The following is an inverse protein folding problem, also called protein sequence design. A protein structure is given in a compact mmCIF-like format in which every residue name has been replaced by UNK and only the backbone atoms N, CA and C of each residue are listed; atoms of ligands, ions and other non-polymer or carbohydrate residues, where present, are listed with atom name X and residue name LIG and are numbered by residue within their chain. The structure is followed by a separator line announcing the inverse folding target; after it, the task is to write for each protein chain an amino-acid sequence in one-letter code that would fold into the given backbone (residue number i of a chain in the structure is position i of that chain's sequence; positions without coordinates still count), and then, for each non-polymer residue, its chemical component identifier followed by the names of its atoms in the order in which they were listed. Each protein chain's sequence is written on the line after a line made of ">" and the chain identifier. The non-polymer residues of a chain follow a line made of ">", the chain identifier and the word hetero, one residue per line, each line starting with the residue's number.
data_IF_900737101727
#
_entry.id   IF_900737101727
#
_cell.length_a   1.000
_cell.length_b   1.000
_cell.length_c   1.000
_cell.angle_alpha   90.00
_cell.angle_beta   90.00
_cell.angle_gamma   90.00
#
_symmetry.space_group_name_H-M   'P 1'
#
loop_
_entity.id
_entity.type
_entity.pdbx_description
1 polymer ?
#
# COMPACT_ATOMS: atom_id res chain seq x y z
N UNK A 1 48.92 39.69 20.88
CA UNK A 1 47.40 39.02 21.80
C UNK A 1 46.13 38.74 20.82
N UNK A 2 45.97 37.65 20.65
CA UNK A 2 44.56 37.49 20.11
C UNK A 2 44.13 36.13 20.68
N UNK A 3 43.42 36.29 21.50
CA UNK A 3 42.98 34.69 22.15
C UNK A 3 41.92 33.93 21.23
N UNK A 4 42.25 32.60 20.91
CA UNK A 4 41.11 31.63 20.21
C UNK A 4 40.42 30.79 21.04
N UNK A 5 39.44 31.52 21.28
CA UNK A 5 37.96 30.50 21.71
C UNK A 5 37.67 29.34 20.96
N UNK A 6 37.82 28.08 21.53
CA UNK A 6 37.15 26.51 21.35
C UNK A 6 36.30 26.79 20.53
N UNK A 7 35.60 26.10 18.99
CA UNK A 7 35.03 25.74 19.05
C UNK A 7 34.60 24.36 19.30
N UNK A 8 33.16 24.55 20.05
CA UNK A 8 32.20 23.23 20.14
C UNK A 8 32.40 22.17 19.38
N UNK A 9 32.74 20.66 19.85
CA UNK A 9 33.36 19.29 19.51
C UNK A 9 31.44 19.12 19.61
N UNK A 10 30.85 19.01 18.39
CA UNK A 10 29.87 17.98 18.32
C UNK A 10 30.28 16.71 18.43
N UNK A 11 30.29 16.15 19.32
CA UNK A 11 30.32 14.11 18.96
C UNK A 11 29.12 13.76 18.48
N UNK A 12 29.60 13.55 16.87
CA UNK A 12 28.12 12.44 16.39
C UNK A 12 28.55 10.87 16.79
N UNK A 13 28.38 10.55 17.99
CA UNK A 13 28.26 9.42 18.25
C UNK A 13 27.59 8.27 17.88
N UNK A 14 27.45 8.20 16.39
CA UNK A 14 27.11 6.56 16.04
C UNK A 14 27.55 6.33 15.25
N UNK A 15 28.43 5.35 15.41
CA UNK A 15 29.08 4.13 14.38
C UNK A 15 28.45 2.75 15.06
N UNK A 16 27.23 2.65 14.58
CA UNK A 16 27.01 1.09 14.92
C UNK A 16 26.23 0.29 12.98
N UNK A 17 26.26 -0.37 12.76
CA UNK A 17 26.18 -1.00 11.48
C UNK A 17 25.38 -0.81 10.49
N UNK A 18 25.21 -0.63 8.97
CA UNK A 18 24.02 0.09 8.73
C UNK A 18 22.97 -0.89 8.40
N UNK A 19 22.87 -2.37 8.86
CA UNK A 19 21.92 -3.12 8.91
C UNK A 19 20.65 -2.97 9.34
N UNK A 20 20.46 -2.02 10.92
CA UNK A 20 19.84 -1.86 11.74
C UNK A 20 18.45 -0.95 11.32
N UNK A 21 18.84 -0.01 10.22
CA UNK A 21 18.26 0.87 9.82
C UNK A 21 16.95 0.73 9.20
N UNK A 22 17.12 -0.38 8.48
CA UNK A 22 15.87 -0.71 7.06
C UNK A 22 14.68 -1.57 8.10
N UNK A 23 15.46 -2.09 9.33
CA UNK A 23 14.13 -3.05 9.62
C UNK A 23 13.09 -2.00 10.53
N UNK A 24 13.34 -0.98 10.99
CA UNK A 24 12.25 0.09 11.38
C UNK A 24 11.08 1.04 10.77
N UNK A 25 12.05 0.78 9.24
CA UNK A 25 10.90 1.84 8.37
C UNK A 25 10.13 1.49 7.68
N UNK A 26 9.96 0.09 7.28
CA UNK A 26 8.89 -0.74 6.79
C UNK A 26 7.56 -0.65 7.56
N UNK A 27 7.58 -0.86 9.11
CA UNK A 27 6.57 -1.08 10.07
C UNK A 27 5.95 0.54 10.08
N UNK A 28 6.83 1.33 10.09
CA UNK A 28 6.65 3.32 10.23
C UNK A 28 5.83 3.20 8.75
N UNK A 29 6.59 2.89 8.16
CA UNK A 29 6.18 3.13 6.60
C UNK A 29 4.45 2.71 6.25
N UNK A 30 4.36 1.13 6.39
CA UNK A 30 2.94 0.92 6.66
C UNK A 30 1.74 1.41 7.59
N UNK A 31 2.61 1.97 8.82
CA UNK A 31 1.60 2.65 9.86
C UNK A 31 0.98 3.92 8.95
N UNK A 32 2.06 5.21 8.44
CA UNK A 32 1.74 6.02 7.60
C UNK A 32 0.60 5.85 5.86
N UNK A 33 0.96 4.61 5.38
CA UNK A 33 0.30 4.57 4.48
C UNK A 33 -1.54 4.05 5.07
N UNK A 34 -1.65 3.24 5.79
CA UNK A 34 -2.95 2.94 5.94
C UNK A 34 -3.54 4.27 7.08
N UNK A 35 -2.81 5.11 7.38
CA UNK A 35 -3.22 6.64 7.70
C UNK A 35 -4.15 7.21 6.92
N UNK A 36 -3.11 7.19 5.01
CA UNK A 36 -3.60 8.05 4.12
C UNK A 36 -4.65 7.78 3.68
N UNK A 37 -5.37 6.23 4.15
CA UNK A 37 -6.73 5.45 2.98
C UNK A 37 -7.38 5.33 3.88
N UNK A 38 -8.69 5.31 2.98
CA UNK A 38 -10.09 4.33 3.13
C UNK A 38 -10.10 3.71 2.97
N UNK A 39 -9.87 2.15 2.29
CA UNK A 39 -10.41 1.14 1.98
C UNK A 39 -12.08 0.55 2.15
N UNK A 40 -12.31 0.62 0.82
CA UNK A 40 -13.77 0.10 0.96
C UNK A 40 -13.54 -1.46 -0.08
N UNK A 41 -14.18 -2.76 0.31
CA UNK A 41 -14.47 -3.40 -0.50
C UNK A 41 -14.93 -3.59 -1.63
N UNK A 42 -14.90 -4.36 -2.79
CA UNK A 42 -15.28 -4.34 -4.01
C UNK A 42 -16.99 -5.05 -3.79
N UNK A 43 -17.44 -4.64 -4.60
CA UNK A 43 -19.05 -4.85 -4.77
C UNK A 43 -18.85 -6.58 -5.52
N UNK A 44 -20.04 -7.01 -4.57
CA UNK A 44 -20.45 -8.90 -5.48
C UNK A 44 -20.26 -9.12 -6.34
N UNK A 45 -20.69 -8.10 -7.50
CA UNK A 45 -20.23 -8.46 -8.69
C UNK A 45 -18.63 -8.21 -9.52
N UNK A 46 -18.27 -7.32 -9.00
CA UNK A 46 -16.90 -7.33 -8.93
C UNK A 46 -16.11 -8.56 -8.43
N UNK A 47 -16.36 -8.61 -7.27
CA UNK A 47 -15.83 -9.89 -6.68
C UNK A 47 -16.16 -11.36 -7.34
N UNK A 48 -17.33 -11.34 -7.58
CA UNK A 48 -17.81 -12.49 -8.34
C UNK A 48 -16.90 -12.68 -9.89
N UNK A 49 -16.63 -11.89 -10.26
CA UNK A 49 -15.72 -11.48 -11.43
C UNK A 49 -14.29 -12.25 -12.13
N UNK A 50 -13.77 -11.00 -10.83
CA UNK A 50 -12.42 -10.99 -10.83
C UNK A 50 -12.00 -12.23 -9.64
N UNK A 51 -12.47 -12.46 -9.02
CA UNK A 51 -12.22 -13.21 -7.68
C UNK A 51 -10.81 -13.00 -6.62
N UNK A 52 -10.98 -11.32 -6.76
CA UNK A 52 -9.70 -10.91 -5.96
C UNK A 52 -9.65 -11.29 -4.97
N UNK A 53 -8.24 -11.39 -4.39
CA UNK A 53 -8.38 -11.72 -3.20
C UNK A 53 -7.77 -10.41 -2.01
N UNK A 54 -8.00 -10.22 -0.97
CA UNK A 54 -7.62 -8.88 -0.15
C UNK A 54 -8.30 -9.02 1.54
N UNK A 55 -7.25 -8.41 2.07
CA UNK A 55 -7.39 -8.74 3.82
C UNK A 55 -7.63 -7.08 4.11
N UNK A 56 -8.36 -7.00 4.91
CA UNK A 56 -8.60 -5.53 5.70
C UNK A 56 -7.45 -5.65 6.89
N UNK A 57 -6.95 -5.98 7.06
CA UNK A 57 -5.64 -6.06 8.51
C UNK A 57 -4.81 -5.77 8.20
N UNK A 58 -4.68 -5.72 5.83
CA UNK A 58 -3.40 -5.01 5.35
C UNK A 58 -3.54 -3.42 5.19
N UNK A 59 -5.22 -3.02 5.36
CA UNK A 59 -5.43 -1.86 4.86
C UNK A 59 -5.70 -0.46 5.70
N UNK A 60 -5.95 0.74 5.31
CA UNK A 60 -6.26 1.97 6.15
C UNK A 60 -7.84 2.25 6.05
N UNK A 61 -8.30 2.23 7.03
CA UNK A 61 -10.21 2.81 6.84
C UNK A 61 -10.12 3.85 7.43
N UNK A 62 -9.67 5.12 7.78
CA UNK A 62 -9.97 6.08 8.54
C UNK A 62 -8.97 7.38 7.40
N UNK A 63 -8.31 7.67 6.39
CA UNK A 63 -7.40 7.99 5.69
C UNK A 63 -8.30 8.77 4.78
N UNK A 64 -8.58 10.02 4.25
CA UNK A 64 -8.93 10.88 3.25
C UNK A 64 -9.11 10.02 1.65
N UNK A 65 -7.89 9.63 1.94
CA UNK A 65 -8.13 9.11 0.48
C UNK A 65 -8.51 7.62 0.12
N UNK A 66 -9.95 7.82 -0.89
CA UNK A 66 -10.56 6.47 -1.02
C UNK A 66 -10.14 5.42 -2.26
N UNK A 67 -9.32 4.50 -1.41
CA UNK A 67 -9.26 3.19 -2.11
C UNK A 67 -10.23 1.69 -2.49
N UNK A 68 -10.97 1.66 -3.33
CA UNK A 68 -11.77 0.49 -3.89
C UNK A 68 -11.12 -0.07 -5.31
N UNK A 69 -12.09 -1.12 -5.85
CA UNK A 69 -12.03 -1.96 -7.11
C UNK A 69 -13.13 -0.96 -7.37
N UNK A 70 -13.27 -0.95 -9.04
CA UNK A 70 -13.75 -0.62 -9.77
C UNK A 70 -15.17 -1.02 -9.50
N UNK A 71 -16.63 -0.12 -10.07
CA UNK A 71 -17.98 -0.54 -10.01
C UNK A 71 -18.35 -1.90 -11.00
N UNK A 72 -17.16 -2.39 -12.13
CA UNK A 72 -17.79 -3.12 -12.97
C UNK A 72 -16.29 -3.44 -13.46
N UNK A 73 -15.97 -4.69 -13.66
CA UNK A 73 -14.75 -6.08 -14.03
C UNK A 73 -15.10 -6.53 -15.67
N UNK A 74 -14.42 -6.43 -16.31
CA UNK A 74 -14.99 -6.83 -17.80
C UNK A 74 -14.89 -8.25 -17.82
N UNK A 75 -15.76 -9.03 -18.18
CA UNK A 75 -15.87 -10.53 -17.84
C UNK A 75 -14.33 -11.19 -18.34
N UNK A 76 -13.68 -10.62 -19.34
CA UNK A 76 -12.16 -11.34 -19.27
C UNK A 76 -11.40 -11.45 -18.15
N UNK A 77 -11.45 -10.26 -17.23
CA UNK A 77 -10.64 -10.28 -15.94
C UNK A 77 -11.01 -11.65 -15.20
N UNK A 78 -12.20 -12.40 -15.60
CA UNK A 78 -12.30 -14.16 -14.85
C UNK A 78 -11.03 -14.94 -15.03
N UNK A 79 -10.36 -14.94 -16.28
CA UNK A 79 -9.36 -15.54 -16.58
C UNK A 79 -7.86 -14.94 -16.10
N UNK A 80 -7.83 -14.06 -15.41
CA UNK A 80 -6.59 -13.35 -15.02
C UNK A 80 -5.89 -14.03 -14.05
N UNK A 81 -6.49 -14.52 -12.78
CA UNK A 81 -5.76 -15.10 -11.79
C UNK A 81 -5.66 -16.42 -12.19
N UNK A 82 -6.98 -17.21 -12.94
CA UNK A 82 -6.29 -18.70 -13.43
C UNK A 82 -5.08 -19.09 -14.13
N UNK A 83 -4.69 -17.64 -15.13
CA UNK A 83 -3.84 -18.14 -16.08
C UNK A 83 -2.68 -17.79 -15.48
N UNK A 84 -2.53 -16.94 -14.69
CA UNK A 84 -1.55 -17.00 -13.78
C UNK A 84 -1.03 -17.78 -12.72
N UNK A 85 -1.77 -18.76 -12.29
CA UNK A 85 -1.77 -19.73 -11.61
C UNK A 85 -1.15 -20.93 -12.39
N UNK A 86 -2.11 -20.81 -13.78
CA UNK A 86 -1.62 -21.98 -14.79
C UNK A 86 0.28 -21.96 -15.37
N UNK A 87 0.57 -20.76 -14.87
CA UNK A 87 1.64 -20.23 -15.80
C UNK A 87 2.81 -20.43 -15.26
N UNK A 88 2.21 -21.05 -13.07
CA UNK A 88 3.13 -21.20 -11.96
C UNK A 88 3.48 -20.43 -11.10
N UNK A 89 2.59 -18.91 -11.51
CA UNK A 89 2.91 -17.80 -11.05
C UNK A 89 1.10 -17.81 -9.40
N UNK A 90 1.54 -18.06 -8.21
CA UNK A 90 0.84 -18.29 -7.38
C UNK A 90 0.33 -17.02 -6.95
N UNK A 91 -1.53 -16.88 -6.50
CA UNK A 91 -1.97 -16.21 -6.42
C UNK A 91 -1.94 -15.66 -5.21
N UNK A 92 -1.92 -13.91 -5.25
CA UNK A 92 -1.22 -13.12 -4.00
C UNK A 92 -2.52 -13.27 -2.50
N UNK A 93 -2.70 -13.65 -1.44
CA UNK A 93 -4.09 -13.88 -0.93
C UNK A 93 -4.19 -12.12 -0.26
N UNK A 94 -3.18 -11.42 -0.63
CA UNK A 94 -2.84 -10.27 0.49
C UNK A 94 -1.59 -9.61 -0.17
N UNK A 95 -1.66 -8.63 -1.04
CA UNK A 95 -0.87 -7.72 -1.34
C UNK A 95 -0.64 -6.82 -1.32
N UNK A 96 -0.95 -6.09 -0.18
CA UNK A 96 -0.58 -5.04 0.86
C UNK A 96 -0.02 -5.36 2.02
N UNK A 97 0.02 -6.04 2.60
CA UNK A 97 0.89 -6.03 3.61
C UNK A 97 2.47 -6.69 3.58
N UNK A 98 3.03 -6.25 2.69
CA UNK A 98 4.62 -5.73 1.98
C UNK A 98 4.92 -7.35 1.62
N UNK A 99 4.25 -7.94 0.92
CA UNK A 99 4.30 -8.87 0.43
C UNK A 99 3.94 -9.07 -1.03
N UNK A 100 3.90 -8.76 -2.17
CA UNK A 100 3.30 -8.24 -3.55
C UNK A 100 3.98 -9.02 -4.64
N UNK A 101 4.21 -10.03 -4.01
CA UNK A 101 4.25 -11.13 -5.45
C UNK A 101 2.97 -12.12 -5.75
N UNK A 102 3.56 -12.42 -6.88
CA UNK A 102 2.29 -13.27 -7.30
C UNK A 102 1.23 -12.83 -7.97
N UNK A 103 0.22 -12.97 -8.69
CA UNK A 103 -0.82 -12.96 -9.65
C UNK A 103 -2.16 -11.95 -8.59
N UNK A 104 -2.55 -10.96 -8.84
CA UNK A 104 -3.60 -10.41 -7.98
C UNK A 104 -4.24 -8.88 -8.77
N UNK A 105 -5.21 -8.57 -8.19
CA UNK A 105 -5.77 -7.65 -8.62
C UNK A 105 -5.60 -6.02 -7.95
N UNK A 106 -4.58 -4.81 -8.24
CA UNK A 106 -4.83 -3.81 -7.38
C UNK A 106 -5.81 -3.24 -7.39
N UNK A 107 -5.98 -2.36 -6.02
CA UNK A 107 -6.79 -1.04 -5.91
C UNK A 107 -6.58 -0.10 -6.70
N UNK A 108 -7.59 0.42 -6.71
CA UNK A 108 -7.68 2.74 -6.97
C UNK A 108 -8.08 3.27 -6.70
N UNK A 109 -7.57 4.45 -6.80
CA UNK A 109 -7.79 5.36 -6.03
C UNK A 109 -9.56 5.85 -6.78
N UNK A 110 -10.44 5.32 -6.17
CA UNK A 110 -11.69 5.61 -6.46
C UNK A 110 -12.85 6.29 -5.20
N UNK A 111 -13.60 7.30 -5.57
CA UNK A 111 -14.57 7.28 -4.17
C UNK A 111 -15.63 6.26 -4.67
N UNK A 112 -15.91 5.60 -3.13
CA UNK A 112 -17.18 4.27 -3.77
C UNK A 112 -18.30 4.92 -3.39
N UNK A 113 -18.60 6.18 -3.42
CA UNK A 113 -19.84 6.86 -3.41
C UNK A 113 -20.38 7.32 -4.44
N UNK A 114 -19.36 7.54 -5.77
CA UNK A 114 -19.98 8.43 -6.85
C UNK A 114 -18.74 7.35 -8.11
N UNK A 115 -18.25 7.20 -7.98
CA UNK A 115 -17.15 6.37 -8.52
C UNK A 115 -15.99 7.38 -9.71
N UNK A 116 -16.11 8.08 -8.70
CA UNK A 116 -15.13 9.35 -9.34
C UNK A 116 -13.78 8.94 -8.39
N UNK A 117 -12.56 9.75 -9.29
CA UNK A 117 -11.06 9.53 -8.75
C UNK A 117 -11.29 10.57 -7.77
N UNK A 118 -10.49 9.52 -6.80
CA UNK A 118 -10.43 9.95 -5.06
C UNK A 118 -8.53 10.72 -5.13
N UNK A 119 -8.75 11.94 -5.80
CA UNK A 119 -7.13 12.87 -5.88
C UNK A 119 -7.10 13.29 -4.39
N UNK A 120 -5.57 13.88 -4.76
CA UNK A 120 -4.93 14.48 -3.56
C UNK A 120 -5.28 15.71 -3.17
N UNK A 121 -6.04 16.13 -4.01
CA UNK A 121 -6.74 17.96 -3.63
C UNK A 121 -8.11 17.11 -3.28
N UNK A 122 -8.99 16.35 -3.30
CA UNK A 122 -10.00 16.29 -2.82
C UNK A 122 -10.05 15.54 -1.52
N UNK A 123 -9.24 15.08 -1.26
CA UNK A 123 -8.81 14.14 -0.32
C UNK A 123 -8.07 15.62 0.84
N UNK A 124 -7.00 15.95 0.99
CA UNK A 124 -6.53 16.85 1.76
C UNK A 124 -6.65 18.59 0.98
#
# INVERSE_FOLDING_TARGET
>A
MRTHRPQPTFELVFLGPPHTTILFILPRLLSAMKKSETFTHPLYSVESTAGMQYQTSSRGSQGPLQATYPAYMVPITTNWLPTLNSAGINISPDPYNGINTGGFFATSAINPSNWTRSSAKAAY
#
